data_IF_088741003780
#
_entry.id   IF_088741003780
#
_cell.length_a   1.000
_cell.length_b   1.000
_cell.length_c   1.000
_cell.angle_alpha   90.00
_cell.angle_beta   90.00
_cell.angle_gamma   90.00
#
_symmetry.space_group_name_H-M   'P 1'
#
loop_
_entity.id
_entity.type
_entity.pdbx_description
1 polymer ?
#
# COMPACT_ATOMS: atom_id res chain seq x y z
N UNK A 1 20.65 8.81 8.82
CA UNK A 1 20.64 9.37 9.85
C UNK A 1 21.18 10.88 9.90
N UNK A 2 20.36 11.76 10.45
CA UNK A 2 20.08 13.19 10.95
C UNK A 2 20.76 14.04 11.19
N UNK A 3 21.88 15.30 10.72
CA UNK A 3 22.77 16.22 11.30
C UNK A 3 22.12 16.52 12.91
N UNK A 4 20.60 16.51 13.05
CA UNK A 4 19.72 17.29 14.34
C UNK A 4 20.11 16.34 15.42
N UNK A 5 19.86 14.86 15.12
CA UNK A 5 19.95 14.08 15.99
C UNK A 5 21.22 14.02 17.37
N UNK A 6 22.37 14.44 16.31
CA UNK A 6 23.47 14.13 16.81
C UNK A 6 24.08 15.53 17.59
N UNK A 7 23.00 16.34 17.51
CA UNK A 7 23.32 18.22 17.85
C UNK A 7 22.38 17.77 19.24
N UNK A 8 21.32 16.73 19.23
CA UNK A 8 20.60 16.64 20.55
C UNK A 8 21.44 16.15 21.55
N UNK A 9 21.99 15.34 21.30
CA UNK A 9 22.41 13.88 22.12
C UNK A 9 23.32 14.91 22.88
N UNK A 10 25.07 15.59 21.94
CA UNK A 10 25.94 16.33 22.61
C UNK A 10 25.21 17.62 23.68
N UNK A 11 23.89 17.97 23.24
CA UNK A 11 23.41 19.29 24.24
C UNK A 11 22.97 18.18 25.38
N UNK A 12 22.29 17.22 25.36
CA UNK A 12 21.91 16.16 26.54
C UNK A 12 23.04 16.14 27.60
N UNK A 13 24.23 15.35 26.58
CA UNK A 13 25.57 14.55 27.36
C UNK A 13 25.84 15.99 28.11
N UNK A 14 26.17 17.35 27.48
CA UNK A 14 26.85 18.65 27.64
C UNK A 14 25.65 19.06 28.94
N UNK A 15 25.08 18.94 29.12
CA UNK A 15 23.91 19.67 30.16
C UNK A 15 23.87 18.96 31.44
N UNK A 16 23.96 17.45 30.83
CA UNK A 16 24.16 16.28 32.41
C UNK A 16 25.69 16.34 32.97
N UNK A 17 26.73 16.37 32.20
CA UNK A 17 27.87 16.93 32.52
C UNK A 17 27.86 18.51 33.62
N UNK A 18 26.70 19.54 33.20
CA UNK A 18 26.74 20.62 33.76
C UNK A 18 26.51 20.57 35.22
N UNK A 19 25.34 19.81 35.04
CA UNK A 19 24.79 19.57 36.18
C UNK A 19 25.13 19.02 37.31
N UNK A 20 25.92 17.69 36.89
CA UNK A 20 26.81 17.25 37.79
C UNK A 20 28.07 17.94 38.52
N UNK A 21 28.65 18.94 37.68
CA UNK A 21 29.87 19.52 37.98
C UNK A 21 29.18 20.66 38.68
N UNK A 22 27.93 21.35 38.84
CA UNK A 22 27.40 22.60 39.14
C UNK A 22 26.76 22.08 40.69
N UNK A 23 26.23 20.66 41.23
CA UNK A 23 26.02 19.89 42.02
C UNK A 23 27.81 19.84 43.03
N UNK A 24 28.44 19.66 42.60
CA UNK A 24 29.90 19.08 43.30
C UNK A 24 30.09 20.37 43.16
N UNK A 25 30.34 21.32 42.89
CA UNK A 25 30.83 22.62 43.48
C UNK A 25 30.05 23.54 44.40
N UNK A 26 28.47 23.11 44.35
CA UNK A 26 27.69 23.22 45.44
C UNK A 26 28.40 22.85 46.76
N UNK A 27 28.20 21.01 46.91
CA UNK A 27 29.13 20.43 47.49
C UNK A 27 30.12 20.92 48.43
N UNK A 28 31.46 21.25 47.27
CA UNK A 28 32.76 21.68 48.38
C UNK A 28 32.18 22.99 48.92
N UNK A 29 31.25 24.23 47.98
CA UNK A 29 31.40 25.11 48.79
C UNK A 29 30.15 25.32 50.17
N UNK A 30 29.65 24.30 50.22
CA UNK A 30 28.61 24.08 51.46
C UNK A 30 29.79 23.82 52.34
N UNK A 31 30.50 22.62 52.09
CA UNK A 31 31.73 22.04 53.13
C UNK A 31 32.42 23.34 53.50
N UNK A 32 32.96 23.84 52.60
CA UNK A 32 33.94 24.76 53.00
C UNK A 32 33.62 25.32 53.63
N UNK A 33 32.36 26.90 53.56
CA UNK A 33 31.73 27.28 54.54
C UNK A 33 31.67 26.80 55.56
N UNK A 34 30.82 25.33 56.09
CA UNK A 34 30.76 24.72 57.31
C UNK A 34 32.31 24.74 57.82
N UNK A 35 33.21 24.55 57.41
CA UNK A 35 34.56 24.35 58.21
C UNK A 35 34.91 25.45 58.90
N UNK A 36 34.84 26.90 57.42
CA UNK A 36 35.50 28.14 57.78
C UNK A 36 34.58 28.77 58.77
N UNK A 37 33.85 28.66 59.31
CA UNK A 37 32.55 28.89 60.65
C UNK A 37 32.36 27.75 61.82
N UNK A 38 32.40 26.82 61.72
CA UNK A 38 32.91 25.69 62.33
C UNK A 38 33.91 24.88 63.33
N UNK A 39 35.44 25.23 62.27
CA UNK A 39 36.23 24.78 62.93
C UNK A 39 36.28 22.84 62.33
N UNK A 40 37.67 22.54 62.07
CA UNK A 40 37.62 20.94 61.06
C UNK A 40 37.80 20.26 62.28
N UNK A 41 37.49 20.65 63.73
CA UNK A 41 38.16 19.45 64.76
C UNK A 41 36.63 18.35 65.26
N UNK A 42 37.19 17.30 64.84
CA UNK A 42 36.09 15.94 65.17
C UNK A 42 35.55 16.01 66.44
N UNK A 43 34.11 16.31 66.50
CA UNK A 43 33.53 16.10 67.97
C UNK A 43 33.18 15.17 68.46
N UNK A 44 33.29 14.42 69.95
CA UNK A 44 32.77 13.17 70.62
C UNK A 44 31.11 13.24 70.70
N UNK A 45 30.72 14.52 70.54
CA UNK A 45 28.98 15.04 70.33
C UNK A 45 28.17 14.70 69.20
N UNK A 46 27.52 13.70 69.71
CA UNK A 46 26.22 13.09 68.72
C UNK A 46 25.53 14.53 68.07
N UNK A 47 25.31 15.82 68.95
CA UNK A 47 24.28 17.07 68.82
C UNK A 47 25.38 17.71 67.73
N UNK A 48 26.52 18.02 67.45
CA UNK A 48 27.63 18.78 66.97
C UNK A 48 27.00 18.11 65.37
N UNK A 49 27.19 16.24 65.28
CA UNK A 49 27.04 16.27 64.19
C UNK A 49 25.36 15.92 63.36
N UNK A 50 24.78 16.22 64.17
CA UNK A 50 23.22 16.02 63.72
C UNK A 50 23.27 17.71 63.48
N UNK A 51 23.77 19.05 63.95
CA UNK A 51 23.40 20.37 63.42
C UNK A 51 24.71 20.22 62.12
N UNK A 52 25.85 19.40 61.88
CA UNK A 52 26.41 19.50 60.97
C UNK A 52 25.30 19.03 59.67
N UNK A 53 24.95 17.76 59.96
CA UNK A 53 23.79 17.43 59.53
C UNK A 53 22.42 17.67 58.62
N UNK A 54 21.93 18.60 59.44
CA UNK A 54 20.75 19.74 59.16
C UNK A 54 21.94 21.34 58.61
N UNK A 55 22.65 21.28 57.84
CA UNK A 55 23.26 22.84 57.48
C UNK A 55 23.37 21.58 56.24
N UNK A 56 24.03 20.92 56.02
CA UNK A 56 24.20 20.20 55.00
C UNK A 56 22.70 19.84 54.03
N UNK A 57 22.17 19.17 55.04
CA UNK A 57 20.74 19.06 54.41
C UNK A 57 20.26 19.70 54.11
N UNK A 58 19.92 20.64 54.60
CA UNK A 58 19.41 21.85 54.71
C UNK A 58 19.47 22.51 53.16
N UNK A 59 20.97 22.64 52.81
CA UNK A 59 21.48 23.27 51.49
C UNK A 59 21.64 22.49 51.00
N UNK A 60 22.54 21.26 50.26
CA UNK A 60 22.02 20.29 49.26
C UNK A 60 21.18 19.42 48.67
N UNK A 61 19.77 19.42 49.94
CA UNK A 61 18.84 18.72 49.45
C UNK A 61 17.66 19.02 48.59
N UNK A 62 17.75 20.72 48.48
CA UNK A 62 16.94 21.68 47.78
C UNK A 62 17.87 21.40 46.50
N UNK A 63 19.19 21.83 46.78
CA UNK A 63 19.82 22.06 45.35
C UNK A 63 19.57 20.58 44.55
N UNK A 64 20.34 19.32 45.24
CA UNK A 64 20.27 17.90 44.25
C UNK A 64 18.41 17.87 44.20
N UNK A 65 17.49 18.30 44.91
CA UNK A 65 16.15 17.95 44.21
C UNK A 65 15.58 18.62 43.27
N UNK A 66 16.07 19.87 43.46
CA UNK A 66 15.88 20.79 41.64
C UNK A 66 16.73 20.24 40.77
N UNK A 67 18.18 20.14 41.21
CA UNK A 67 18.69 18.98 40.20
C UNK A 67 17.90 17.85 39.52
N UNK A 68 17.49 17.08 40.11
CA UNK A 68 16.98 15.65 40.09
C UNK A 68 15.39 16.29 39.27
N UNK A 69 14.55 17.07 39.72
CA UNK A 69 13.85 17.62 38.73
C UNK A 69 14.32 18.13 37.29
N UNK A 70 15.32 18.83 37.10
CA UNK A 70 15.81 19.18 36.40
C UNK A 70 16.38 17.64 35.05
N UNK A 71 16.59 16.72 35.69
CA UNK A 71 17.33 15.44 34.91
C UNK A 71 15.89 14.84 34.80
N UNK A 72 14.73 15.07 35.74
CA UNK A 72 13.68 13.71 35.31
C UNK A 72 12.87 14.55 34.24
N UNK A 73 13.01 16.51 33.80
CA UNK A 73 12.11 17.38 33.02
C UNK A 73 12.52 16.63 31.44
N UNK A 74 14.48 16.74 31.73
CA UNK A 74 15.40 16.64 30.66
C UNK A 74 14.85 14.93 29.71
N UNK A 75 14.61 13.81 30.80
CA UNK A 75 14.48 12.42 30.45
C UNK A 75 12.82 12.27 29.89
N UNK A 76 12.19 13.11 30.35
CA UNK A 76 10.37 13.24 29.47
C UNK A 76 11.00 13.50 28.50
N UNK A 77 11.01 14.89 28.13
CA UNK A 77 11.72 15.41 26.60
C UNK A 77 12.30 14.57 25.68
N UNK A 78 13.25 13.71 26.20
CA UNK A 78 14.27 12.80 25.33
C UNK A 78 13.13 11.29 24.90
N UNK A 79 12.35 11.09 26.02
CA UNK A 79 11.28 10.00 25.71
C UNK A 79 9.90 10.20 25.16
N UNK A 80 9.37 11.69 25.13
CA UNK A 80 8.46 12.11 23.94
C UNK A 80 8.85 12.31 22.63
N UNK A 81 10.21 12.77 22.84
CA UNK A 81 10.61 12.63 21.21
C UNK A 81 11.15 11.49 20.58
N UNK A 82 11.41 10.55 21.15
CA UNK A 82 12.06 8.75 20.47
C UNK A 82 10.74 8.53 20.20
N UNK A 83 9.53 8.49 21.68
CA UNK A 83 8.23 8.31 21.14
C UNK A 83 7.44 8.95 19.63
N UNK A 84 7.99 10.13 19.74
CA UNK A 84 7.23 10.52 18.34
C UNK A 84 8.21 10.17 16.99
N UNK A 85 9.37 9.50 17.11
CA UNK A 85 10.50 8.98 16.08
C UNK A 85 9.66 8.04 16.04
N UNK A 86 8.93 6.75 16.56
CA UNK A 86 8.70 5.66 16.83
C UNK A 86 7.36 5.48 16.27
N UNK A 87 6.72 6.77 16.55
CA UNK A 87 5.43 6.80 15.80
C UNK A 87 5.40 6.93 14.26
N UNK A 88 6.36 7.78 14.26
CA UNK A 88 6.76 8.26 12.53
C UNK A 88 7.39 6.74 11.74
N UNK A 89 8.08 5.94 12.58
CA UNK A 89 8.46 4.65 11.78
C UNK A 89 7.41 3.63 11.80
N UNK A 90 6.93 3.64 12.51
CA UNK A 90 5.49 2.77 12.91
C UNK A 90 4.63 2.94 11.50
N UNK A 91 4.20 4.18 11.47
CA UNK A 91 3.26 4.45 10.13
C UNK A 91 3.77 4.32 8.99
N UNK A 92 4.87 4.46 8.55
CA UNK A 92 5.88 3.93 7.35
C UNK A 92 6.00 2.59 7.59
N UNK A 93 6.22 2.07 8.18
CA UNK A 93 6.31 0.49 8.19
C UNK A 93 5.03 -0.44 8.38
N UNK A 94 3.81 0.76 8.46
CA UNK A 94 2.46 0.02 8.56
C UNK A 94 2.20 0.52 6.64
N UNK A 95 2.30 1.27 6.36
CA UNK A 95 2.40 1.56 4.64
C UNK A 95 3.28 1.07 4.35
N UNK A 96 4.45 0.76 4.13
CA UNK A 96 5.25 -0.48 3.47
C UNK A 96 4.47 -1.80 3.12
N UNK A 97 3.70 -2.23 4.61
CA UNK A 97 3.01 -3.71 4.93
C UNK A 97 1.93 -3.83 4.11
N UNK A 98 1.16 -2.97 4.03
CA UNK A 98 -0.14 -2.30 3.34
C UNK A 98 0.06 -2.67 1.85
N UNK A 99 1.70 -1.99 0.89
CA UNK A 99 1.75 -2.47 0.17
C UNK A 99 1.99 -3.57 -0.17
N UNK A 100 3.15 -4.25 0.62
CA UNK A 100 3.84 -5.76 0.09
C UNK A 100 2.52 -6.43 0.59
N UNK A 101 1.39 -6.60 1.33
CA UNK A 101 0.17 -7.21 1.49
C UNK A 101 -0.82 -7.20 0.31
N UNK A 102 -0.77 -6.22 -0.39
CA UNK A 102 -1.60 -5.74 -1.85
C UNK A 102 -0.83 -6.59 -2.92
N UNK A 103 1.13 -6.45 -2.76
CA UNK A 103 1.59 -6.86 -3.97
C UNK A 103 1.66 -8.75 -3.88
N UNK A 104 1.66 -9.05 -3.02
CA UNK A 104 1.42 -10.21 -2.71
C UNK A 104 0.62 -11.28 -3.16
N UNK A 105 -0.68 -10.63 -2.70
CA UNK A 105 -2.18 -11.02 -3.08
C UNK A 105 -2.29 -10.25 -4.77
N UNK A 106 -2.01 -9.19 -5.03
CA UNK A 106 -1.95 -9.15 -6.52
C UNK A 106 -1.36 -10.18 -7.32
N UNK A 107 0.05 -10.17 -6.96
CA UNK A 107 0.61 -11.31 -7.85
C UNK A 107 0.22 -13.08 -7.69
N UNK A 108 -0.06 -13.08 -6.68
CA UNK A 108 -1.00 -14.59 -6.35
C UNK A 108 -1.82 -14.46 -7.69
N UNK A 109 -3.12 -13.69 -7.90
CA UNK A 109 -4.23 -13.54 -8.38
C UNK A 109 -3.74 -13.57 -9.66
N UNK A 110 -2.59 -12.78 -10.08
CA UNK A 110 -1.64 -13.17 -11.70
C UNK A 110 -1.52 -14.82 -12.18
N UNK A 111 -1.00 -15.32 -10.85
CA UNK A 111 -0.17 -16.54 -11.55
C UNK A 111 -1.32 -17.43 -11.37
N UNK A 112 -2.69 -17.46 -10.35
CA UNK A 112 -3.40 -18.49 -10.47
C UNK A 112 -4.42 -17.88 -12.08
N UNK A 113 -4.35 -16.67 -12.06
CA UNK A 113 -5.16 -16.40 -13.54
C UNK A 113 -4.69 -16.92 -14.53
N UNK A 114 -2.88 -17.02 -14.31
CA UNK A 114 -2.47 -17.58 -15.74
C UNK A 114 -1.91 -19.00 -15.70
N UNK A 115 -2.36 -19.72 -14.37
CA UNK A 115 -2.21 -21.28 -14.12
C UNK A 115 -3.90 -21.83 -14.68
N UNK A 116 -4.91 -21.08 -14.11
CA UNK A 116 -6.13 -21.22 -15.17
C UNK A 116 -6.35 -21.19 -16.70
N UNK A 117 -5.63 -20.18 -17.74
CA UNK A 117 -5.57 -19.70 -18.81
C UNK A 117 -4.62 -21.00 -19.34
N UNK A 118 -3.36 -21.84 -18.57
CA UNK A 118 -2.69 -22.73 -19.08
C UNK A 118 -3.66 -24.14 -19.18
N UNK A 119 -4.38 -24.28 -18.10
CA UNK A 119 -5.39 -25.24 -17.98
C UNK A 119 -6.38 -25.62 -18.66
N UNK A 120 -6.90 -23.90 -19.42
CA UNK A 120 -8.02 -24.19 -20.07
C UNK A 120 -7.90 -24.94 -21.37
N UNK A 121 -8.99 -25.71 -21.63
CA UNK A 121 -9.26 -26.35 -22.71
C UNK A 121 -10.88 -26.44 -23.17
N UNK A 122 -11.03 -26.22 -24.56
CA UNK A 122 -12.59 -26.65 -25.38
C UNK A 122 -12.28 -28.03 -25.98
N UNK A 123 -13.04 -29.04 -25.68
CA UNK A 123 -13.18 -30.34 -26.50
C UNK A 123 -14.00 -30.11 -28.21
N UNK A 124 -13.41 -30.39 -29.14
CA UNK A 124 -14.20 -30.34 -30.48
C UNK A 124 -14.49 -31.66 -31.10
N UNK A 125 -15.76 -31.84 -31.30
CA UNK A 125 -15.94 -32.88 -31.95
C UNK A 125 -15.27 -33.16 -33.02
N UNK A 126 -14.18 -34.63 -33.47
CA UNK A 126 -13.54 -34.68 -34.59
C UNK A 126 -12.13 -33.79 -34.39
N UNK A 127 -11.51 -32.95 -33.44
CA UNK A 127 -10.06 -31.97 -33.35
C UNK A 127 -9.44 -32.39 -32.27
N UNK A 128 -8.58 -32.01 -32.31
CA UNK A 128 -7.97 -31.89 -31.39
C UNK A 128 -8.39 -31.20 -30.31
N UNK A 129 -8.54 -31.12 -29.03
CA UNK A 129 -8.66 -29.87 -28.11
C UNK A 129 -7.55 -28.80 -28.24
N UNK A 130 -8.58 -27.78 -28.15
CA UNK A 130 -7.75 -26.69 -27.82
C UNK A 130 -7.45 -26.14 -26.72
N UNK A 131 -6.14 -25.60 -26.69
CA UNK A 131 -5.22 -25.90 -25.40
C UNK A 131 -5.08 -24.57 -25.16
N UNK A 132 -4.82 -23.65 -23.97
CA UNK A 132 -4.00 -22.42 -23.19
C UNK A 132 -4.45 -21.12 -23.81
N UNK A 133 -3.75 -20.83 -24.41
CA UNK A 133 -4.05 -19.18 -25.70
C UNK A 133 -4.60 -19.36 -26.86
N UNK A 134 -4.62 -21.23 -27.43
CA UNK A 134 -5.63 -20.96 -28.60
C UNK A 134 -7.13 -21.36 -28.54
N UNK A 135 -7.58 -21.57 -27.23
CA UNK A 135 -8.47 -21.67 -27.40
C UNK A 135 -9.53 -20.01 -26.94
N UNK A 136 -8.91 -19.20 -26.69
CA UNK A 136 -9.51 -17.42 -26.75
C UNK A 136 -9.16 -16.80 -28.54
N UNK A 137 -8.57 -17.78 -29.39
CA UNK A 137 -8.40 -17.41 -30.56
C UNK A 137 -9.67 -17.99 -31.16
N UNK A 138 -9.75 -19.21 -30.72
CA UNK A 138 -11.21 -19.74 -31.45
C UNK A 138 -12.60 -19.28 -31.10
N UNK A 139 -12.80 -18.60 -29.70
CA UNK A 139 -13.49 -17.75 -29.09
C UNK A 139 -13.96 -16.39 -29.99
N UNK A 140 -12.64 -16.21 -30.17
CA UNK A 140 -13.14 -14.82 -31.00
C UNK A 140 -13.62 -15.26 -32.68
N UNK A 141 -13.27 -16.44 -33.03
CA UNK A 141 -13.64 -16.43 -34.60
C UNK A 141 -15.03 -16.76 -34.04
N UNK A 142 -15.48 -17.22 -33.23
CA UNK A 142 -16.73 -17.87 -32.54
C UNK A 142 -18.01 -15.81 -32.85
N UNK A 143 -17.08 -15.49 -31.67
CA UNK A 143 -17.67 -14.55 -31.48
C UNK A 143 -17.84 -13.11 -33.07
N UNK A 144 -17.02 -13.71 -33.61
CA UNK A 144 -16.72 -13.02 -35.12
C UNK A 144 -18.15 -13.55 -36.01
N UNK A 145 -17.88 -15.14 -35.96
CA UNK A 145 -19.12 -15.24 -36.56
C UNK A 145 -20.50 -15.12 -36.30
N UNK A 146 -20.97 -14.89 -34.95
CA UNK A 146 -22.03 -14.42 -33.78
C UNK A 146 -22.81 -13.17 -34.87
N UNK A 147 -21.23 -12.08 -35.15
CA UNK A 147 -21.46 -10.96 -35.02
C UNK A 147 -21.80 -10.91 -36.58
N UNK A 148 -21.41 -11.61 -37.61
CA UNK A 148 -21.53 -11.82 -38.78
C UNK A 148 -22.93 -12.24 -39.07
N UNK A 149 -23.26 -13.23 -38.75
CA UNK A 149 -24.60 -13.68 -39.11
C UNK A 149 -25.69 -12.72 -38.15
N UNK A 150 -25.53 -12.03 -37.30
CA UNK A 150 -26.59 -10.93 -36.31
C UNK A 150 -26.73 -9.71 -36.96
N UNK A 151 -25.16 -9.62 -37.98
CA UNK A 151 -25.26 -7.99 -38.89
C UNK A 151 -26.59 -8.37 -39.91
N UNK A 152 -25.79 -9.61 -40.57
CA UNK A 152 -26.72 -9.70 -41.99
C UNK A 152 -28.49 -10.00 -41.31
N UNK A 153 -28.62 -10.89 -40.32
CA UNK A 153 -29.98 -10.91 -40.26
C UNK A 153 -30.43 -9.52 -40.17
N UNK A 154 -30.32 -8.52 -39.34
CA UNK A 154 -30.54 -7.19 -38.39
C UNK A 154 -29.96 -5.88 -39.50
N UNK A 155 -30.24 -5.66 -40.54
CA UNK A 155 -29.56 -5.10 -41.03
C UNK A 155 -30.33 -3.56 -41.27
N UNK A 156 -31.44 -3.30 -40.45
CA UNK A 156 -31.90 -2.32 -39.79
C UNK A 156 -32.11 -1.76 -38.80
N UNK A 157 -31.22 -2.69 -38.09
CA UNK A 157 -30.87 -2.35 -36.43
C UNK A 157 -29.77 -1.31 -36.15
N UNK A 158 -29.75 -0.77 -35.15
CA UNK A 158 -28.48 0.24 -34.68
C UNK A 158 -27.53 -0.78 -34.46
N UNK A 159 -26.07 -0.66 -34.65
CA UNK A 159 -25.43 -0.97 -34.05
C UNK A 159 -25.17 -2.00 -32.63
N UNK A 160 -25.70 -1.33 -32.30
CA UNK A 160 -25.64 -1.69 -30.32
C UNK A 160 -27.08 -3.08 -30.51
N UNK A 161 -27.65 -2.57 -30.98
CA UNK A 161 -28.08 -3.97 -30.63
C UNK A 161 -28.25 -5.17 -31.76
N UNK A 162 -27.23 -5.14 -32.62
CA UNK A 162 -26.61 -6.15 -33.45
C UNK A 162 -25.32 -6.45 -32.26
N UNK A 163 -24.93 -5.80 -32.13
CA UNK A 163 -23.76 -6.48 -31.23
C UNK A 163 -24.24 -6.95 -29.72
N UNK A 164 -25.12 -6.43 -29.18
CA UNK A 164 -25.80 -6.90 -28.06
C UNK A 164 -26.38 -8.35 -28.43
N UNK A 165 -27.16 -8.52 -29.63
CA UNK A 165 -27.62 -10.05 -30.36
C UNK A 165 -26.79 -10.84 -30.31
N UNK A 166 -25.59 -10.40 -31.15
CA UNK A 166 -24.63 -11.47 -31.10
C UNK A 166 -23.43 -11.93 -30.56
N UNK A 167 -23.50 -10.85 -29.15
CA UNK A 167 -22.74 -11.46 -28.25
C UNK A 167 -23.72 -12.27 -27.14
N UNK A 168 -24.84 -11.90 -26.88
CA UNK A 168 -25.93 -13.37 -26.12
C UNK A 168 -25.81 -14.42 -27.08
N UNK A 169 -25.49 -14.51 -28.39
CA UNK A 169 -25.89 -15.68 -28.45
C UNK A 169 -24.46 -16.43 -28.87
N UNK A 170 -23.26 -15.58 -29.03
CA UNK A 170 -21.38 -16.04 -28.20
C UNK A 170 -21.70 -16.49 -27.32
N UNK A 171 -22.57 -15.93 -26.19
CA UNK A 171 -22.37 -16.31 -24.63
C UNK A 171 -23.20 -17.53 -24.23
N UNK A 172 -24.50 -17.61 -25.04
CA UNK A 172 -25.57 -18.68 -24.81
C UNK A 172 -24.27 -19.57 -25.22
N UNK A 173 -23.52 -20.17 -26.18
CA UNK A 173 -23.07 -21.58 -26.39
C UNK A 173 -21.65 -21.45 -25.90
N UNK A 174 -21.09 -20.80 -25.32
CA UNK A 174 -19.82 -20.52 -25.07
C UNK A 174 -19.88 -20.21 -23.27
N UNK A 175 -20.43 -20.23 -22.81
CA UNK A 175 -21.22 -19.31 -21.42
C UNK A 175 -20.20 -20.32 -20.37
N UNK A 176 -20.37 -21.57 -20.40
CA UNK A 176 -19.15 -22.39 -19.56
C UNK A 176 -17.85 -22.10 -19.66
N UNK A 177 -16.94 -21.23 -20.85
CA UNK A 177 -15.79 -21.16 -20.75
C UNK A 177 -15.61 -19.64 -20.35
N UNK A 178 -16.39 -18.80 -21.08
CA UNK A 178 -16.23 -17.26 -21.82
C UNK A 178 -16.37 -16.89 -19.85
N UNK A 179 -17.42 -17.31 -19.01
CA UNK A 179 -17.87 -16.86 -18.15
C UNK A 179 -16.71 -17.05 -16.51
N UNK A 180 -15.97 -18.51 -16.62
CA UNK A 180 -15.31 -18.57 -15.64
C UNK A 180 -13.60 -17.77 -16.62
N UNK A 181 -13.27 -17.70 -17.13
CA UNK A 181 -12.88 -16.14 -18.14
C UNK A 181 -12.95 -14.74 -17.37
N UNK A 182 -13.97 -14.82 -17.51
CA UNK A 182 -14.25 -12.90 -17.21
C UNK A 182 -14.38 -12.75 -15.96
N UNK A 183 -14.87 -13.62 -14.77
CA UNK A 183 -14.83 -13.64 -13.34
C UNK A 183 -13.59 -13.53 -12.85
N UNK A 184 -12.65 -14.21 -13.41
CA UNK A 184 -11.16 -14.31 -13.23
C UNK A 184 -10.50 -12.53 -13.54
N UNK A 185 -11.09 -12.33 -14.85
CA UNK A 185 -10.69 -11.02 -14.92
C UNK A 185 -10.92 -9.51 -14.25
N UNK A 186 -12.27 -9.99 -13.84
CA UNK A 186 -13.31 -9.31 -13.38
C UNK A 186 -12.51 -8.99 -12.10
N UNK A 187 -12.19 -9.96 -11.41
CA UNK A 187 -12.06 -10.57 -9.63
C UNK A 187 -10.47 -9.51 -9.74
N UNK A 188 -9.08 -10.05 -10.76
CA UNK A 188 -8.04 -8.85 -10.76
C UNK A 188 -8.59 -7.18 -10.57
N UNK A 189 -9.43 -7.22 -11.78
CA UNK A 189 -9.54 -5.47 -12.18
C UNK A 189 -10.12 -5.00 -10.37
N UNK A 190 -11.15 -5.36 -10.31
CA UNK A 190 -11.73 -5.13 -8.89
C UNK A 190 -10.94 -5.08 -7.59
N UNK A 191 -10.06 -6.05 -7.82
CA UNK A 191 -9.02 -6.07 -6.66
C UNK A 191 -8.22 -5.02 -6.44
N UNK A 192 -7.45 -4.48 -7.78
CA UNK A 192 -7.27 -3.09 -7.80
C UNK A 192 -7.78 -1.85 -7.72
N UNK A 193 -8.82 -2.20 -8.17
CA UNK A 193 -9.87 -0.82 -8.36
C UNK A 193 -10.13 -0.47 -6.74
N UNK A 194 -10.04 -1.50 -5.79
CA UNK A 194 -10.88 -1.66 -4.63
C UNK A 194 -9.50 -1.30 -3.42
N UNK A 195 -8.59 -1.97 -3.85
CA UNK A 195 -7.67 -2.59 -2.73
C UNK A 195 -5.80 -2.11 -3.01
N UNK A 196 -5.84 -1.31 -4.21
CA UNK A 196 -4.64 -1.19 -4.81
C UNK A 196 -4.33 0.36 -3.61
N UNK A 197 -3.37 0.71 -3.06
CA UNK A 197 -3.40 1.58 -2.19
C UNK A 197 -2.32 2.84 -3.08
N UNK A 198 -1.73 2.62 -4.11
CA UNK A 198 -1.31 3.72 -5.11
C UNK A 198 -0.78 3.03 -6.55
N UNK A 199 -1.03 4.00 -7.58
CA UNK A 199 -0.75 3.82 -8.84
C UNK A 199 -0.87 2.30 -9.49
N UNK A 200 -2.75 2.82 -9.26
CA UNK A 200 -3.50 1.37 -10.14
C UNK A 200 -3.45 1.32 -11.85
N UNK A 201 -3.20 2.16 -12.33
CA UNK A 201 -2.52 1.77 -13.81
C UNK A 201 -1.62 1.02 -13.73
N UNK A 202 -0.67 1.32 -13.20
CA UNK A 202 0.74 0.74 -13.06
C UNK A 202 0.36 -1.22 -13.34
N UNK A 203 -0.70 -1.28 -12.02
CA UNK A 203 -1.11 -2.73 -12.12
C UNK A 203 -1.92 -2.86 -12.72
N UNK A 204 -2.85 -2.30 -13.57
CA UNK A 204 -3.53 -2.84 -14.44
C UNK A 204 -2.94 -3.10 -15.86
N UNK A 205 -1.79 -2.32 -15.79
CA UNK A 205 -0.91 -2.15 -17.34
C UNK A 205 0.01 -3.55 -16.77
N UNK A 206 0.37 -4.10 -15.87
CA UNK A 206 1.28 -5.27 -15.87
C UNK A 206 0.08 -6.30 -15.74
N UNK A 207 -1.56 -6.43 -15.71
CA UNK A 207 -2.37 -7.62 -15.71
C UNK A 207 -2.24 -7.16 -17.07
N UNK A 208 -3.04 -6.06 -17.95
CA UNK A 208 -2.77 -5.68 -19.10
C UNK A 208 -1.83 -6.61 -20.36
N UNK A 209 -0.76 -6.98 -19.94
CA UNK A 209 0.54 -7.12 -20.63
C UNK A 209 0.47 -9.03 -20.61
N UNK A 210 -0.35 -9.70 -19.46
CA UNK A 210 -0.61 -11.52 -19.64
C UNK A 210 -1.68 -11.46 -20.26
N UNK A 211 -2.50 -10.52 -21.32
CA UNK A 211 -3.37 -10.71 -21.82
C UNK A 211 -3.27 -10.87 -23.69
N UNK A 212 -3.32 -11.64 -24.11
CA UNK A 212 -3.49 -11.71 -25.41
C UNK A 212 -4.54 -10.78 -26.08
N UNK A 213 -4.38 -10.32 -27.43
CA UNK A 213 -5.37 -9.71 -28.18
C UNK A 213 -6.37 -10.12 -28.80
N UNK A 214 -6.85 -11.51 -28.47
CA UNK A 214 -7.90 -12.43 -28.45
C UNK A 214 -9.41 -12.46 -26.99
N UNK A 215 -8.19 -12.47 -25.76
CA UNK A 215 -8.54 -12.29 -24.54
C UNK A 215 -8.77 -10.96 -24.42
N UNK A 216 -8.51 -9.89 -24.61
CA UNK A 216 -8.77 -8.31 -24.21
C UNK A 216 -9.97 -8.16 -25.10
N UNK A 217 -10.42 -8.79 -26.57
CA UNK A 217 -11.32 -8.74 -27.41
C UNK A 217 -12.72 -9.12 -26.73
N UNK A 218 -12.24 -10.25 -26.36
CA UNK A 218 -13.76 -10.72 -25.55
C UNK A 218 -14.06 -9.84 -24.36
N UNK A 219 -12.99 -9.24 -23.60
CA UNK A 219 -13.08 -8.36 -22.54
C UNK A 219 -13.71 -7.49 -22.51
N UNK A 220 -13.58 -6.95 -24.02
CA UNK A 220 -14.44 -5.59 -24.46
C UNK A 220 -15.48 -5.55 -24.91
N UNK A 221 -16.00 -6.48 -25.57
CA UNK A 221 -17.37 -6.40 -26.07
C UNK A 221 -18.05 -7.24 -25.17
N UNK A 222 -17.74 -7.74 -23.67
CA UNK A 222 -17.98 -8.59 -22.26
C UNK A 222 -19.03 -7.00 -21.45
N UNK A 223 -17.31 -6.08 -21.35
CA UNK A 223 -17.70 -4.76 -20.42
C UNK A 223 -18.63 -3.51 -21.63
N UNK A 224 -18.70 -4.26 -22.75
CA UNK A 224 -19.47 -3.04 -23.64
C UNK A 224 -21.20 -3.41 -23.21
N UNK A 225 -21.52 -4.88 -23.34
CA UNK A 225 -22.76 -5.26 -23.42
C UNK A 225 -23.38 -5.32 -21.47
N UNK A 226 -22.35 -5.79 -20.75
CA UNK A 226 -22.63 -5.95 -19.49
C UNK A 226 -22.16 -4.84 -18.56
N UNK A 227 -23.26 -4.20 -18.07
CA UNK A 227 -23.15 -2.98 -17.11
C UNK A 227 -22.07 -3.22 -15.61
N UNK A 228 -22.66 -4.31 -15.31
CA UNK A 228 -21.93 -5.09 -14.09
C UNK A 228 -21.16 -5.60 -13.64
N UNK A 229 -20.16 -5.29 -15.15
CA UNK A 229 -18.66 -6.35 -15.23
C UNK A 229 -17.45 -5.62 -14.64
N UNK A 230 -17.22 -3.94 -14.84
CA UNK A 230 -16.40 -3.29 -14.41
C UNK A 230 -16.79 -1.92 -14.43
N UNK A 231 -16.91 -0.72 -13.98
CA UNK A 231 -17.15 0.37 -14.45
C UNK A 231 -16.80 0.96 -15.92
N UNK A 232 -17.36 1.54 -16.61
CA UNK A 232 -16.97 2.11 -18.03
C UNK A 232 -15.96 3.26 -17.49
N UNK A 233 -16.34 4.24 -16.37
CA UNK A 233 -15.27 5.18 -16.15
C UNK A 233 -13.82 4.70 -15.66
N UNK A 234 -14.25 3.87 -14.69
CA UNK A 234 -13.05 3.03 -14.36
C UNK A 234 -11.92 2.68 -15.56
N UNK A 235 -12.57 2.07 -16.54
CA UNK A 235 -11.62 1.75 -18.15
C UNK A 235 -11.80 2.50 -18.16
N UNK A 236 -12.08 3.66 -18.57
CA UNK A 236 -11.79 4.39 -19.62
C UNK A 236 -10.67 5.77 -18.67
N UNK A 237 -10.91 5.97 -17.44
CA UNK A 237 -9.77 6.32 -16.77
C UNK A 237 -8.10 6.03 -16.58
N UNK A 238 -8.25 4.48 -16.94
CA UNK A 238 -6.96 3.45 -16.81
C UNK A 238 -6.77 3.55 -18.02
N UNK A 239 -7.21 3.53 -19.78
CA UNK A 239 -7.11 3.60 -21.04
C UNK A 239 -6.83 1.80 -20.94
N UNK A 240 -7.89 1.12 -20.84
CA UNK A 240 -7.41 -0.20 -20.00
C UNK A 240 -7.43 -1.04 -22.05
N UNK A 241 -8.34 -0.44 -22.68
CA UNK A 241 -8.30 -1.22 -23.96
C UNK A 241 -7.71 -0.17 -25.13
N UNK A 242 -6.61 0.38 -24.47
CA UNK A 242 -5.83 1.47 -25.70
C UNK A 242 -4.93 0.31 -26.57
N UNK A 243 -4.42 -1.04 -25.96
CA UNK A 243 -3.50 -1.82 -26.56
C UNK A 243 -4.05 -2.74 -27.50
N UNK A 244 -5.82 -2.68 -27.82
CA UNK A 244 -6.40 -3.77 -28.94
C UNK A 244 -6.31 -3.12 -29.76
N UNK A 245 -5.80 -3.67 -31.30
CA UNK A 245 -5.99 -3.25 -32.02
C UNK A 245 -7.20 -3.01 -32.83
N UNK A 246 -7.23 -1.79 -33.23
CA UNK A 246 -8.79 -2.06 -33.95
C UNK A 246 -9.03 -2.78 -35.98
N UNK A 247 -8.23 -3.08 -35.84
CA UNK A 247 -8.30 -4.55 -36.92
C UNK A 247 -8.66 -5.76 -36.12
N UNK A 248 -8.60 -5.79 -34.70
CA UNK A 248 -9.64 -7.38 -34.05
C UNK A 248 -11.13 -6.96 -33.61
N UNK A 249 -11.25 -5.68 -33.86
CA UNK A 249 -13.03 -5.38 -33.49
C UNK A 249 -13.29 -6.13 -34.74
N UNK A 250 -15.13 -6.06 -34.49
CA UNK A 250 -15.71 -7.13 -35.12
C UNK A 250 -16.05 -6.04 -36.22
N UNK A 251 -15.95 -5.40 -36.21
CA UNK A 251 -16.41 -3.79 -37.09
C UNK A 251 -15.97 -2.54 -36.90
N UNK A 252 -15.33 -2.40 -38.00
CA UNK A 252 -14.42 -0.89 -37.75
C UNK A 252 -14.87 0.18 -37.47
N UNK A 253 -16.58 0.55 -37.24
CA UNK A 253 -17.65 0.94 -36.69
C UNK A 253 -17.11 1.11 -34.66
N UNK A 254 -17.00 0.14 -34.48
CA UNK A 254 -16.63 -0.42 -33.23
C UNK A 254 -15.21 0.55 -32.23
N UNK A 255 -14.31 1.22 -33.71
CA UNK A 255 -13.00 1.66 -33.09
C UNK A 255 -13.64 3.20 -32.15
N UNK A 256 -14.95 3.38 -32.87
CA UNK A 256 -15.37 5.07 -32.32
C UNK A 256 -16.23 4.65 -30.89
N UNK A 257 -16.61 3.43 -30.76
CA UNK A 257 -16.98 2.72 -29.69
C UNK A 257 -16.14 2.23 -28.46
N UNK A 258 -14.88 2.09 -28.86
CA UNK A 258 -13.43 1.97 -27.77
C UNK A 258 -13.37 3.56 -27.38
N UNK A 259 -13.11 4.43 -28.75
CA UNK A 259 -12.64 5.35 -27.89
C UNK A 259 -13.67 6.16 -27.43
N UNK A 260 -14.65 6.59 -27.64
CA UNK A 260 -16.10 7.10 -26.81
C UNK A 260 -16.63 7.19 -25.51
N UNK A 261 -16.44 5.15 -25.60
CA UNK A 261 -17.10 4.78 -24.24
C UNK A 261 -15.68 3.80 -23.25
N UNK A 262 -15.04 3.84 -23.68
CA UNK A 262 -13.33 3.24 -22.92
C UNK A 262 -12.45 4.28 -23.15
#
# INVERSE_FOLDING_TARGET
MNKKSNSFEKFVKTVGIWLISVALLIAIIASSVYIYYFSWMPSSSHEKWAQFGDFMGGTLNPVFGFISLLAILITLFVQARELSHSTEALQDQGESLRVQAFENTFFSLLKLFNESIYNFSIAENNEPDFKGYAVFRKLGERLDHAYKLSNSRMRQSDEIEVIKSAYSKFYSHNHEYVDIYLRNVRQIMLFVKDRCPYHKKQYLDMFLAQLSNHQLLLVFYHAYVSPDFVSKDFLKENEFFSPLPSSMLLSKLHANIKDEVF
#
